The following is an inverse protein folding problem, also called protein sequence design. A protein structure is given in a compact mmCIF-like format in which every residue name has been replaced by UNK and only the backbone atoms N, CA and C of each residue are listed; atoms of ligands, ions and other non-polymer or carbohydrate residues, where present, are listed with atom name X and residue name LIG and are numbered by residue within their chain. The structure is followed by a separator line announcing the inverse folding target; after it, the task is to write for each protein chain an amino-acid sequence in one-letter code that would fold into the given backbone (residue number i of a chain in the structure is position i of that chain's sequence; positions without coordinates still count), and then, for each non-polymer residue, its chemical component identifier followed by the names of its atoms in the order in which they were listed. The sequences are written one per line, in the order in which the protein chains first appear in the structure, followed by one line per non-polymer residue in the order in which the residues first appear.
data_IF_815411532739
#
_entry.id   IF_815411532739
#
_cell.length_a   1.000
_cell.length_b   1.000
_cell.length_c   1.000
_cell.angle_alpha   90.00
_cell.angle_beta   90.00
_cell.angle_gamma   90.00
#
_symmetry.space_group_name_H-M   'P 1'
#
loop_
_entity.id
_entity.type
_entity.pdbx_description
1 polymer ?
#
# COMPACT_ATOMS: atom_id res chain seq x y z
N UNK A 1 -12.07 -5.69 -1.38
CA UNK A 1 -11.70 -4.38 -1.20
C UNK A 1 -13.11 -3.91 -1.33
N UNK A 2 -13.87 -4.21 -2.53
CA UNK A 2 -15.44 -3.56 -2.67
C UNK A 2 -15.73 -2.84 -1.54
N UNK A 3 -15.74 -2.90 0.00
CA UNK A 3 -16.40 -2.65 0.64
C UNK A 3 -15.83 -1.65 1.34
N UNK A 4 -14.28 -1.27 1.08
CA UNK A 4 -13.56 0.34 1.27
C UNK A 4 -14.20 1.33 0.62
N UNK A 5 -14.13 2.49 1.59
CA UNK A 5 -14.14 3.77 0.75
C UNK A 5 -13.08 3.80 -0.45
N UNK A 6 -13.41 3.79 -1.38
CA UNK A 6 -13.20 4.16 -2.99
C UNK A 6 -11.88 5.11 -2.94
N UNK A 7 -11.31 5.86 -2.07
CA UNK A 7 -10.66 7.25 -1.74
C UNK A 7 -9.41 6.18 -1.27
N UNK A 8 -9.68 5.41 0.09
CA UNK A 8 -8.67 4.74 0.54
C UNK A 8 -8.27 3.25 0.07
N UNK A 9 -9.15 2.63 -0.87
CA UNK A 9 -8.49 1.79 -2.11
C UNK A 9 -7.63 2.29 -3.34
N UNK A 10 -7.94 3.43 -3.65
CA UNK A 10 -6.89 3.84 -4.58
C UNK A 10 -5.43 4.51 -3.92
N UNK A 11 -6.00 4.93 -3.04
CA UNK A 11 -4.36 5.34 -2.24
C UNK A 11 -3.52 4.52 -1.83
N UNK A 12 -4.13 3.16 -1.15
CA UNK A 12 -3.43 1.78 -1.02
C UNK A 12 -3.06 1.01 -2.07
N UNK A 13 -4.12 1.18 -3.31
CA UNK A 13 -3.21 0.91 -5.05
C UNK A 13 -1.92 1.36 -5.29
N UNK A 14 -1.79 2.39 -5.59
CA UNK A 14 -1.08 3.65 -5.98
C UNK A 14 0.22 3.67 -4.52
N UNK A 15 0.43 2.84 -3.54
CA UNK A 15 1.85 3.09 -3.11
C UNK A 15 2.05 1.78 -2.59
N UNK A 16 1.09 0.68 -2.52
CA UNK A 16 1.74 -0.86 -2.03
C UNK A 16 1.49 -1.56 -3.90
N UNK A 17 0.71 -1.38 -4.47
CA UNK A 17 0.67 -1.88 -5.94
C UNK A 17 1.64 -1.30 -6.93
N UNK A 18 1.93 -0.10 -7.25
CA UNK A 18 2.23 0.73 -7.91
C UNK A 18 3.71 1.87 -7.12
N UNK A 19 4.06 0.29 -6.16
CA UNK A 19 5.67 1.60 -5.37
C UNK A 19 5.96 3.36 -5.00
N UNK A 20 4.54 3.97 -5.56
CA UNK A 20 4.23 5.35 -5.20
C UNK A 20 5.02 6.13 -4.31
N UNK A 21 5.53 6.95 -4.02
CA UNK A 21 5.79 7.45 -3.05
C UNK A 21 4.63 8.46 -2.43
N UNK A 22 4.20 8.77 -1.47
CA UNK A 22 3.48 9.54 -0.92
C UNK A 22 3.12 11.47 -1.10
N UNK A 23 4.10 11.89 -2.15
CA UNK A 23 4.31 12.52 -2.93
C UNK A 23 3.70 12.70 -4.50
N UNK A 24 4.33 11.47 -4.90
CA UNK A 24 3.45 11.11 -6.33
C UNK A 24 2.17 10.48 -6.30
N UNK A 25 1.42 10.22 -5.41
CA UNK A 25 0.45 9.61 -5.18
C UNK A 25 -0.91 10.89 -4.80
N UNK A 26 0.42 11.90 -4.06
CA UNK A 26 -0.50 13.03 -4.14
C UNK A 26 -0.85 13.89 -5.39
N UNK A 27 0.60 13.70 -6.16
CA UNK A 27 0.01 14.28 -7.09
C UNK A 27 -1.16 13.92 -8.71
N UNK A 28 -0.77 12.42 -8.85
CA UNK A 28 -2.10 11.90 -9.40
C UNK A 28 -3.00 11.84 -9.04
N UNK A 29 -3.54 12.23 -7.81
CA UNK A 29 -5.21 11.96 -6.80
C UNK A 29 -5.24 13.34 -7.20
N UNK A 30 -4.26 14.15 -6.88
CA UNK A 30 -4.82 15.88 -7.13
C UNK A 30 -5.38 16.22 -5.66
N UNK A 31 -4.35 14.98 -4.59
CA UNK A 31 -4.64 15.43 -3.06
C UNK A 31 -3.47 15.83 -2.34
N UNK A 32 -3.62 16.61 -1.22
CA UNK A 32 -2.17 16.90 -0.41
C UNK A 32 -1.70 15.73 0.62
N UNK A 33 0.08 15.55 0.62
CA UNK A 33 0.34 15.03 1.12
C UNK A 33 0.12 14.29 2.12
N UNK A 34 -0.64 15.18 2.83
CA UNK A 34 -1.38 15.07 4.16
C UNK A 34 -2.79 13.97 4.00
N UNK A 35 -3.50 14.32 3.30
CA UNK A 35 -4.51 13.63 2.69
C UNK A 35 -4.23 12.07 2.18
N UNK A 36 -3.25 12.11 1.65
CA UNK A 36 -2.54 10.38 0.93
C UNK A 36 -2.18 9.78 2.42
N UNK A 37 -1.74 10.67 3.34
CA UNK A 37 -1.14 9.92 4.36
C UNK A 37 -2.39 9.25 5.36
N UNK A 38 -3.33 10.42 5.39
CA UNK A 38 -4.51 9.65 6.50
C UNK A 38 -5.35 9.12 5.88
N UNK A 39 -5.63 9.06 4.59
CA UNK A 39 -5.82 7.95 3.48
C UNK A 39 -5.42 6.86 4.18
N UNK A 40 -4.08 6.30 3.76
CA UNK A 40 -3.10 5.22 3.48
C UNK A 40 -3.43 4.75 5.28
N UNK A 41 -3.29 5.79 5.95
CA UNK A 41 -3.61 5.05 7.39
C UNK A 41 -5.02 4.12 7.41
N UNK A 42 -6.30 4.86 7.55
CA UNK A 42 -7.33 4.76 6.98
C UNK A 42 -7.81 3.94 6.56
N UNK A 43 -7.21 3.70 5.55
CA UNK A 43 -7.24 2.02 4.41
C UNK A 43 -6.76 1.20 5.36
N UNK A 44 -5.49 1.04 6.08
CA UNK A 44 -5.11 -0.20 6.55
C UNK A 44 -6.01 -0.55 7.51
N UNK A 45 -6.15 0.35 8.74
CA UNK A 45 -7.13 0.33 9.49
C UNK A 45 -8.57 -0.54 9.14
N UNK A 46 -8.95 -0.04 7.77
CA UNK A 46 -10.23 -0.85 7.34
C UNK A 46 -10.24 -2.05 6.71
N UNK A 47 -8.83 -2.24 6.24
CA UNK A 47 -8.82 -3.15 5.50
C UNK A 47 -8.65 -4.28 6.74
N UNK A 48 -7.82 -4.19 7.63
CA UNK A 48 -7.39 -4.88 8.80
C UNK A 48 -8.46 -5.49 9.44
N UNK A 49 -9.63 -4.43 9.46
CA UNK A 49 -10.90 -5.23 9.86
C UNK A 49 -11.89 -6.23 8.72
N UNK A 50 -11.83 -5.85 7.68
CA UNK A 50 -12.36 -6.96 6.77
C UNK A 50 -11.60 -7.89 6.33
N UNK A 51 -10.12 -8.20 6.63
CA UNK A 51 -9.11 -9.18 6.81
C UNK A 51 -9.40 -10.23 7.72
N UNK A 52 -9.91 -9.61 9.13
CA UNK A 52 -9.85 -10.01 10.54
C UNK A 52 -11.65 -10.70 10.45
N UNK A 53 -12.36 -9.90 9.85
CA UNK A 53 -13.84 -10.78 9.25
C UNK A 53 -13.65 -11.93 8.82
N UNK A 54 -12.93 -11.85 7.87
CA UNK A 54 -12.65 -13.00 6.73
C UNK A 54 -12.03 -14.23 7.23
N UNK A 55 -11.21 -14.07 8.43
CA UNK A 55 -10.82 -14.82 9.36
C UNK A 55 -8.91 -15.13 9.06
N UNK A 56 -8.60 -13.92 7.97
CA UNK A 56 -7.07 -13.89 8.08
C UNK A 56 -6.61 -13.00 9.30
N UNK A 57 -6.16 -13.96 10.06
CA UNK A 57 -6.14 -13.17 11.40
C UNK A 57 -4.21 -13.40 11.81
N UNK A 58 -3.64 -13.92 10.51
CA UNK A 58 -1.83 -13.47 10.47
C UNK A 58 -1.62 -13.97 9.37
N UNK A 59 -1.52 -12.87 8.49
CA UNK A 59 -0.42 -12.86 6.93
C UNK A 59 1.19 -13.16 8.08
N UNK A 60 1.64 -13.84 8.15
CA UNK A 60 2.82 -13.95 8.74
C UNK A 60 3.25 -12.58 9.00
N UNK A 61 3.81 -11.66 9.79
CA UNK A 61 4.69 -10.76 9.75
C UNK A 61 6.25 -11.13 10.37
N UNK A 62 6.62 -11.29 8.77
CA UNK A 62 7.58 -12.11 8.72
C UNK A 62 8.46 -10.67 8.26
N UNK A 63 8.75 -10.11 9.43
CA UNK A 63 10.45 -9.30 9.44
C UNK A 63 10.00 -8.09 10.18
N UNK A 64 10.18 -7.86 11.33
CA UNK A 64 10.59 -7.38 12.58
C UNK A 64 11.47 -6.62 12.61
N UNK A 65 12.63 -6.05 11.02
CA UNK A 65 13.84 -6.08 10.70
C UNK A 65 13.67 -4.39 9.93
N UNK A 66 14.40 -3.63 10.80
CA UNK A 66 14.93 -2.78 10.42
C UNK A 66 16.17 -2.77 9.26
N UNK A 67 15.47 -2.50 7.88
CA UNK A 67 15.97 -3.13 6.81
C UNK A 67 15.78 -2.81 5.05
N UNK A 68 14.80 -1.77 4.68
CA UNK A 68 14.08 -1.61 3.57
C UNK A 68 15.13 -0.40 3.21
N UNK A 69 16.45 -0.58 3.13
CA UNK A 69 17.30 0.28 2.11
C UNK A 69 17.94 -0.67 0.92
N UNK A 70 17.48 -0.70 0.06
CA UNK A 70 18.12 -0.84 -1.25
C UNK A 70 18.43 -2.39 -1.24
N UNK A 71 17.50 -3.22 -2.14
CA UNK A 71 17.71 -4.24 -3.21
C UNK A 71 17.39 -4.08 -4.51
N UNK A 72 17.88 -3.10 -5.17
CA UNK A 72 17.32 -3.43 -6.59
C UNK A 72 18.49 -4.49 -6.94
N UNK A 73 17.65 -5.78 -7.23
CA UNK A 73 18.41 -6.85 -8.21
C UNK A 73 17.04 -7.72 -7.92
N UNK A 74 17.29 -8.37 -9.83
CA UNK A 74 16.65 -9.97 -10.33
C UNK A 74 14.95 -9.65 -10.78
N UNK A 75 14.49 -8.83 -10.83
CA UNK A 75 12.91 -8.97 -10.92
C UNK A 75 12.68 -7.55 -12.63
N UNK A 76 13.82 -6.90 -12.51
CA UNK A 76 13.62 -5.30 -13.48
C UNK A 76 14.28 -6.21 -14.57
N UNK A 77 14.64 -7.88 -14.88
CA UNK A 77 15.51 -8.15 -16.02
C UNK A 77 14.69 -9.44 -16.82
N UNK A 78 13.28 -9.43 -16.22
CA UNK A 78 12.49 -11.14 -17.17
C UNK A 78 11.33 -10.11 -17.95
N UNK A 79 11.56 -8.62 -18.31
CA UNK A 79 10.85 -7.87 -19.18
C UNK A 79 11.10 -7.66 -20.52
N UNK A 80 12.13 -7.87 -21.03
CA UNK A 80 12.94 -7.79 -22.04
C UNK A 80 13.22 -9.70 -23.21
N UNK A 81 12.40 -10.05 -22.67
CA UNK A 81 12.06 -11.47 -23.66
C UNK A 81 11.02 -11.02 -24.36
#
# INVERSE_FOLDING_TARGET
MSEMNPDYREALYLTYFEDMRYAQAAEVTGKTVKQITNMVYRGKESLRKLLEREGITNAESCGTGRGYRRRRSRLVQLQEI
#
